data_IF_298627135462
#
_entry.id   IF_298627135462
#
_cell.length_a   1.000
_cell.length_b   1.000
_cell.length_c   1.000
_cell.angle_alpha   90.00
_cell.angle_beta   90.00
_cell.angle_gamma   90.00
#
_symmetry.space_group_name_H-M   'P 1'
#
loop_
_entity.id
_entity.type
_entity.pdbx_description
1 polymer ?
#
# COMPACT_ATOMS: atom_id res chain seq x y z
N UNK A 1 7.20 -16.68 2.68
CA UNK A 1 6.54 -17.65 1.63
C UNK A 1 6.46 -16.10 0.34
N UNK A 2 7.25 -16.12 -0.70
CA UNK A 2 7.52 -15.12 -1.17
C UNK A 2 5.76 -14.87 -2.09
N UNK A 3 5.90 -13.23 -1.99
CA UNK A 3 4.89 -12.95 -2.93
C UNK A 3 5.78 -13.48 -4.65
N UNK A 4 5.58 -14.63 -4.89
CA UNK A 4 5.37 -14.84 -6.47
C UNK A 4 4.67 -14.61 -7.21
N UNK A 5 4.81 -12.89 -7.87
CA UNK A 5 4.17 -12.50 -8.34
C UNK A 5 4.94 -12.43 -9.53
N UNK A 6 3.99 -12.37 -11.00
CA UNK A 6 4.70 -11.91 -12.43
C UNK A 6 4.48 -10.93 -12.43
N UNK A 7 5.93 -10.34 -12.86
CA UNK A 7 6.12 -8.67 -13.10
C UNK A 7 4.35 -8.21 -14.10
N UNK A 8 4.02 -7.42 -13.78
CA UNK A 8 2.86 -6.82 -13.98
C UNK A 8 2.64 -5.00 -14.03
N UNK A 9 1.90 -4.82 -14.80
CA UNK A 9 1.11 -3.42 -14.86
C UNK A 9 0.06 -3.04 -15.31
N UNK A 10 -0.76 -2.94 -14.25
CA UNK A 10 -2.23 -2.85 -14.64
C UNK A 10 -3.31 -2.01 -14.33
N UNK A 11 -3.69 -1.32 -14.97
CA UNK A 11 -5.15 -0.24 -14.57
C UNK A 11 -6.32 -1.05 -15.14
N UNK A 12 -6.77 -1.14 -13.87
CA UNK A 12 -8.25 -1.43 -13.48
C UNK A 12 -9.84 -0.56 -13.60
N UNK A 13 -10.59 -0.38 -14.32
CA UNK A 13 -11.37 0.74 -13.99
C UNK A 13 -12.89 -0.38 -14.01
N UNK A 14 -13.58 0.39 -13.22
CA UNK A 14 -14.77 -0.18 -12.77
C UNK A 14 -16.26 0.72 -12.47
N UNK A 15 -17.12 0.62 -12.58
CA UNK A 15 -18.26 1.38 -12.33
C UNK A 15 -18.77 0.09 -11.07
N UNK A 16 -18.67 -0.70 -10.67
CA UNK A 16 -19.58 -1.27 -9.81
C UNK A 16 -18.41 -1.60 -8.60
N UNK A 17 -18.95 -1.77 -7.57
CA UNK A 17 -18.08 -1.93 -6.33
C UNK A 17 -17.64 -3.35 -6.15
N UNK A 18 -18.45 -4.24 -6.26
CA UNK A 18 -18.30 -5.80 -6.25
C UNK A 18 -17.76 -6.04 -7.36
N UNK A 19 -17.09 -5.54 -8.60
CA UNK A 19 -16.60 -5.85 -9.38
C UNK A 19 -14.69 -5.92 -8.54
N UNK A 20 -14.64 -4.89 -8.02
CA UNK A 20 -13.27 -4.28 -7.17
C UNK A 20 -13.16 -5.68 -6.34
N UNK A 21 -13.65 -6.06 -5.92
CA UNK A 21 -13.60 -7.02 -5.06
C UNK A 21 -12.77 -8.56 -5.28
N UNK A 22 -13.83 -8.82 -6.30
CA UNK A 22 -13.42 -9.56 -6.87
C UNK A 22 -12.33 -9.85 -8.06
N UNK A 23 -11.79 -8.84 -8.91
CA UNK A 23 -10.30 -8.32 -9.49
C UNK A 23 -9.25 -8.11 -8.36
N UNK A 24 -9.52 -7.68 -6.98
CA UNK A 24 -8.45 -7.74 -6.33
C UNK A 24 -8.22 -9.18 -6.23
N UNK A 25 -8.64 -10.42 -6.08
CA UNK A 25 -8.33 -11.48 -5.80
C UNK A 25 -7.27 -12.39 -6.62
N UNK A 26 -7.14 -11.73 -8.28
CA UNK A 26 -6.44 -11.72 -9.52
C UNK A 26 -4.51 -11.40 -7.80
N UNK A 27 -4.58 -10.33 -7.56
CA UNK A 27 -3.59 -10.19 -6.70
C UNK A 27 -3.75 -10.20 -5.65
N UNK A 28 -4.22 -11.40 -5.13
CA UNK A 28 -4.19 -12.31 -3.98
C UNK A 28 -4.47 -11.30 -2.59
N UNK A 29 -5.48 -10.62 -2.88
CA UNK A 29 -6.13 -9.65 -2.05
C UNK A 29 -7.61 -9.98 -2.12
N UNK A 30 -8.15 -10.45 -0.98
CA UNK A 30 -9.76 -10.67 -0.49
C UNK A 30 -10.64 -9.90 -0.19
N UNK A 31 -11.10 -9.23 -0.81
CA UNK A 31 -11.62 -7.65 -0.29
C UNK A 31 -12.91 -7.49 -0.53
N UNK A 32 -13.90 -7.34 0.38
CA UNK A 32 -15.05 -7.07 0.34
C UNK A 32 -15.78 -5.25 0.28
N UNK A 33 -16.56 -4.66 -0.95
CA UNK A 33 -16.30 -3.24 -0.69
C UNK A 33 -17.68 -2.76 -0.66
N UNK A 34 -18.48 -1.77 0.27
CA UNK A 34 -19.29 -1.51 0.58
C UNK A 34 -19.43 0.12 0.20
N UNK A 35 -20.42 0.62 -0.34
CA UNK A 35 -20.39 2.04 -0.11
C UNK A 35 -21.23 2.50 0.67
N UNK A 36 -20.84 3.78 1.10
CA UNK A 36 -21.33 4.64 1.87
C UNK A 36 -22.12 5.58 2.16
N UNK A 37 -21.69 6.58 0.67
CA UNK A 37 -22.39 7.28 -0.24
C UNK A 37 -23.44 6.58 -1.27
N UNK A 38 -24.17 7.96 -1.98
CA UNK A 38 -25.29 7.54 -2.65
C UNK A 38 -24.94 8.44 -3.77
N UNK A 39 -25.36 7.51 -4.98
CA UNK A 39 -24.76 8.02 -5.89
C UNK A 39 -24.36 7.09 -6.93
N UNK A 40 -23.81 7.12 -8.57
CA UNK A 40 -23.00 6.45 -9.23
C UNK A 40 -21.97 6.32 -8.70
N UNK A 41 -21.05 5.22 -8.71
CA UNK A 41 -19.94 4.82 -8.49
C UNK A 41 -18.64 4.68 -9.64
N UNK A 42 -17.52 4.69 -9.36
CA UNK A 42 -16.44 5.26 -10.57
C UNK A 42 -15.58 4.74 -10.17
N UNK A 43 -14.16 3.72 -10.10
CA UNK A 43 -13.03 3.44 -9.53
C UNK A 43 -12.07 3.39 -10.51
N UNK A 44 -10.94 3.47 -10.16
CA UNK A 44 -9.71 3.20 -10.89
C UNK A 44 -8.79 2.50 -9.53
N UNK A 45 -8.15 1.18 -9.88
CA UNK A 45 -6.93 0.89 -9.74
C UNK A 45 -5.95 0.61 -9.93
N UNK A 46 -4.92 1.12 -10.25
CA UNK A 46 -4.02 1.13 -10.63
C UNK A 46 -3.38 0.08 -9.82
N UNK A 47 -2.40 -1.25 -10.28
CA UNK A 47 -1.72 -2.42 -10.18
C UNK A 47 -0.32 -2.56 -10.03
N UNK A 48 0.66 -2.33 -9.80
CA UNK A 48 2.11 -2.87 -10.48
C UNK A 48 2.60 -3.85 -9.37
N UNK A 49 3.34 -5.24 -10.46
CA UNK A 49 4.06 -6.38 -9.34
C UNK A 49 5.18 -6.18 -9.78
N UNK A 50 6.14 -5.50 -9.43
CA UNK A 50 7.45 -5.19 -9.50
C UNK A 50 8.46 -5.79 -8.62
N UNK A 51 9.87 -6.44 -8.85
CA UNK A 51 10.71 -6.54 -8.11
C UNK A 51 10.39 -8.01 -6.83
N UNK A 52 9.13 -8.58 -6.82
CA UNK A 52 8.72 -8.89 -5.45
C UNK A 52 7.90 -7.68 -4.77
N UNK A 53 7.50 -6.73 -5.33
CA UNK A 53 6.86 -5.73 -4.27
C UNK A 53 5.24 -5.55 -5.39
N UNK A 54 4.16 -5.48 -4.93
CA UNK A 54 3.48 -5.42 -4.94
C UNK A 54 2.80 -3.87 -4.50
N UNK A 55 2.67 -3.19 -5.70
CA UNK A 55 1.97 -1.19 -5.46
C UNK A 55 0.69 -1.30 -6.13
N UNK A 56 0.04 -0.64 -5.49
CA UNK A 56 -1.47 -0.42 -5.36
C UNK A 56 -1.82 1.21 -5.29
N UNK A 57 -2.63 1.99 -6.47
CA UNK A 57 -3.10 3.17 -6.02
C UNK A 57 -4.55 3.06 -6.53
N UNK A 58 -5.59 3.23 -5.38
CA UNK A 58 -6.89 2.44 -5.58
C UNK A 58 -7.70 4.53 -5.63
N UNK A 59 -8.10 4.40 -6.76
CA UNK A 59 -9.12 5.87 -6.98
C UNK A 59 -10.06 5.87 -6.87
N UNK A 60 -11.57 6.09 -6.15
CA UNK A 60 -12.62 6.17 -6.24
C UNK A 60 -13.22 7.49 -5.99
N UNK A 61 -14.72 7.68 -6.82
CA UNK A 61 -15.38 8.65 -6.82
C UNK A 61 -15.93 9.04 -5.48
N UNK A 62 -16.76 8.13 -5.14
CA UNK A 62 -17.34 8.13 -3.70
C UNK A 62 -16.59 7.35 -2.48
N UNK A 63 -17.45 7.60 -1.05
CA UNK A 63 -17.09 7.26 -0.33
C UNK A 63 -17.12 5.29 -0.11
N UNK A 64 -16.09 4.50 0.48
CA UNK A 64 -16.67 3.41 1.00
C UNK A 64 -16.20 3.27 2.24
N UNK A 65 -16.21 1.55 2.41
CA UNK A 65 -15.90 0.66 3.45
C UNK A 65 -15.39 -0.29 2.86
N UNK A 66 -14.12 -0.76 3.18
CA UNK A 66 -13.43 -2.05 2.57
C UNK A 66 -12.79 -2.66 4.07
N UNK A 67 -13.20 -4.21 4.20
CA UNK A 67 -13.00 -5.24 4.44
C UNK A 67 -12.41 -6.04 3.86
N UNK A 68 -11.70 -7.24 4.32
CA UNK A 68 -10.90 -8.61 3.84
C UNK A 68 -9.54 -8.86 4.54
N UNK A 69 -9.27 -9.32 3.90
CA UNK A 69 -7.27 -9.68 3.80
C UNK A 69 -6.39 -9.41 2.82
N UNK A 70 -5.32 -9.32 3.54
CA UNK A 70 -4.19 -9.05 2.58
C UNK A 70 -3.29 -10.37 2.76
N UNK A 71 -2.92 -10.45 1.15
CA UNK A 71 -1.88 -11.47 0.85
C UNK A 71 -0.92 -12.46 2.39
N UNK A 72 -0.88 -13.57 2.64
CA UNK A 72 -0.40 -14.02 3.91
C UNK A 72 1.02 -13.52 3.55
N UNK A 73 1.41 -13.60 4.72
CA UNK A 73 3.02 -13.73 4.70
C UNK A 73 3.49 -12.08 4.21
N UNK A 74 2.66 -11.26 4.41
CA UNK A 74 3.21 -9.54 3.94
C UNK A 74 2.56 -8.58 4.91
N UNK A 75 3.33 -7.43 4.52
CA UNK A 75 2.96 -6.05 5.26
C UNK A 75 3.05 -5.10 4.31
N UNK A 76 1.91 -4.15 4.40
CA UNK A 76 1.44 -3.04 3.66
C UNK A 76 1.66 -1.58 4.24
N UNK A 77 2.41 -0.83 3.68
CA UNK A 77 2.01 0.33 4.55
C UNK A 77 1.88 1.17 3.03
N UNK A 78 0.56 2.34 3.47
CA UNK A 78 -0.02 2.77 2.89
C UNK A 78 -0.24 4.26 3.14
N UNK A 79 -0.20 5.49 2.28
CA UNK A 79 -0.19 6.69 2.99
C UNK A 79 -1.30 7.45 1.81
N UNK A 80 -1.95 8.47 2.39
CA UNK A 80 -3.16 9.08 1.43
C UNK A 80 -2.00 10.30 1.11
N UNK A 81 -2.53 10.01 -0.93
CA UNK A 81 -1.58 11.19 -2.11
C UNK A 81 -2.61 12.90 -1.70
N UNK A 82 -3.29 12.86 -0.95
CA UNK A 82 -4.13 14.23 -0.86
C UNK A 82 -4.47 14.14 0.56
N UNK A 83 -4.78 15.04 1.23
CA UNK A 83 -5.31 15.76 2.44
C UNK A 83 -6.64 15.12 2.65
N UNK A 84 -7.11 14.13 3.77
CA UNK A 84 -8.30 13.18 3.75
C UNK A 84 -9.40 13.90 4.32
N UNK A 85 -10.68 14.44 4.01
CA UNK A 85 -11.88 14.73 4.76
C UNK A 85 -12.24 13.48 5.38
N UNK A 86 -12.06 12.28 5.55
CA UNK A 86 -12.82 11.02 6.30
C UNK A 86 -11.81 10.23 5.61
N UNK A 87 -10.80 9.51 6.89
CA UNK A 87 -10.25 8.40 6.41
C UNK A 87 -10.08 7.49 8.15
N UNK A 88 -10.54 6.53 8.25
CA UNK A 88 -9.87 5.40 9.23
C UNK A 88 -10.02 4.68 8.76
N UNK A 89 -8.64 3.60 9.40
CA UNK A 89 -8.25 2.97 9.54
C UNK A 89 -8.33 1.68 10.63
N UNK A 90 -8.91 0.80 10.79
CA UNK A 90 -9.06 -0.25 12.08
C UNK A 90 -9.92 0.91 13.40
N UNK A 91 -10.69 2.02 12.49
CA UNK A 91 -11.64 2.91 13.66
C UNK A 91 -10.45 4.33 13.91
N UNK A 92 -9.10 4.25 13.81
CA UNK A 92 -8.43 5.16 13.63
C UNK A 92 -8.08 6.61 12.78
N UNK A 93 -8.31 7.52 13.09
CA UNK A 93 -8.36 8.46 11.75
C UNK A 93 -7.26 8.63 11.53
N UNK A 94 -6.74 8.57 10.32
CA UNK A 94 -5.68 8.68 9.60
C UNK A 94 -5.28 10.08 8.65
N UNK A 95 -4.59 11.17 9.01
CA UNK A 95 -4.55 12.54 8.49
C UNK A 95 -2.90 11.99 7.23
N UNK A 96 -2.65 13.15 6.58
CA UNK A 96 -2.09 13.64 5.23
C UNK A 96 -0.40 13.37 6.38
N UNK A 97 -0.26 12.97 7.47
CA UNK A 97 1.18 12.78 8.34
C UNK A 97 1.12 11.49 9.00
N UNK A 98 -0.10 10.73 8.67
CA UNK A 98 -0.04 9.20 9.07
C UNK A 98 0.11 8.02 8.28
N UNK A 99 0.46 6.81 8.15
CA UNK A 99 0.59 6.10 6.91
C UNK A 99 -0.39 4.79 8.23
N UNK A 100 -1.07 3.96 7.30
CA UNK A 100 -1.56 2.91 7.83
C UNK A 100 -0.51 2.00 7.61
N UNK A 101 -0.53 0.49 8.65
CA UNK A 101 0.23 -0.47 8.56
C UNK A 101 -0.56 -2.03 8.54
N UNK A 102 -1.04 -2.15 7.53
CA UNK A 102 -1.51 -3.29 7.51
C UNK A 102 -0.47 -4.74 7.47
N UNK A 103 -0.76 -5.56 8.23
CA UNK A 103 -0.45 -6.94 8.58
C UNK A 103 -1.15 -8.25 8.17
N UNK A 104 -0.72 -9.14 7.38
CA UNK A 104 -1.53 -10.28 6.90
C UNK A 104 -2.15 -11.35 8.28
N UNK A 105 -1.71 -11.21 9.28
CA UNK A 105 -2.07 -11.19 10.55
C UNK A 105 -3.48 -10.83 10.90
N UNK A 106 -4.00 -9.47 10.64
CA UNK A 106 -5.00 -8.81 10.97
C UNK A 106 -5.85 -8.64 9.42
N UNK A 107 -7.12 -8.73 9.55
CA UNK A 107 -7.98 -8.32 8.68
C UNK A 107 -8.15 -6.79 8.55
N UNK A 108 -8.33 -6.56 7.11
CA UNK A 108 -8.61 -5.27 7.06
C UNK A 108 -9.85 -4.41 7.29
N UNK A 109 -10.07 -3.16 8.25
CA UNK A 109 -11.08 -2.77 8.22
C UNK A 109 -11.06 -0.92 7.89
N UNK A 110 -11.07 -0.57 6.45
CA UNK A 110 -11.10 1.08 6.18
C UNK A 110 -12.19 1.40 5.69
N UNK A 111 -12.55 2.80 6.44
CA UNK A 111 -13.41 3.53 5.63
C UNK A 111 -12.83 5.32 5.15
N UNK A 112 -13.58 5.63 4.52
CA UNK A 112 -12.90 6.57 3.54
C UNK A 112 -13.60 7.41 2.72
N UNK A 113 -14.42 8.89 2.80
CA UNK A 113 -15.11 9.73 2.35
C UNK A 113 -14.51 10.15 0.94
N UNK A 114 -15.38 10.19 -0.18
CA UNK A 114 -14.91 10.87 -1.29
C UNK A 114 -13.74 10.34 -2.12
N UNK A 115 -13.36 11.49 -2.96
CA UNK A 115 -11.89 11.26 -3.67
C UNK A 115 -10.79 10.92 -2.64
N UNK A 116 -10.48 10.04 -2.42
CA UNK A 116 -9.37 10.07 -1.66
C UNK A 116 -8.30 8.76 -2.09
N UNK A 117 -7.14 9.29 -3.20
CA UNK A 117 -6.07 8.73 -3.95
C UNK A 117 -4.96 8.13 -2.48
N UNK A 118 -5.00 6.87 -2.53
CA UNK A 118 -4.21 6.29 -1.39
C UNK A 118 -2.75 5.26 -2.22
N UNK A 119 -1.96 5.61 -1.70
CA UNK A 119 -0.47 4.93 -2.14
C UNK A 119 -0.25 3.53 -1.41
N UNK A 120 -0.34 2.66 -1.70
CA UNK A 120 0.16 1.43 -1.16
C UNK A 120 1.67 0.68 -1.64
N UNK A 121 2.41 0.40 -0.38
CA UNK A 121 3.38 -0.63 -1.37
C UNK A 121 2.72 -2.01 -0.40
N UNK A 122 2.94 -2.98 -0.62
CA UNK A 122 3.16 -4.54 -0.26
C UNK A 122 4.66 -5.45 0.04
N UNK A 123 5.16 -6.07 0.85
CA UNK A 123 6.21 -6.46 0.70
C UNK A 123 6.44 -7.87 1.64
N UNK A 124 7.18 -8.81 0.97
CA UNK A 124 7.03 -9.63 1.61
C UNK A 124 7.86 -9.91 3.12
N UNK A 125 7.11 -10.29 4.22
CA UNK A 125 7.96 -9.95 5.59
C UNK A 125 9.39 -10.84 5.47
N UNK A 126 9.64 -11.81 4.63
CA UNK A 126 11.09 -12.47 4.85
C UNK A 126 12.13 -11.12 4.38
N UNK A 127 11.84 -10.60 3.09
CA UNK A 127 12.32 -9.59 2.31
C UNK A 127 12.81 -8.49 3.26
N UNK A 128 11.92 -7.85 3.90
CA UNK A 128 11.53 -7.08 4.83
C UNK A 128 12.74 -6.95 5.93
N UNK A 129 12.37 -7.75 6.37
CA UNK A 129 13.13 -8.96 7.83
C UNK A 129 14.42 -8.65 7.44
N UNK A 130 15.04 -9.68 6.13
CA UNK A 130 16.57 -9.60 5.67
C UNK A 130 17.10 -8.54 5.42
N UNK A 131 16.42 -7.56 4.81
CA UNK A 131 16.89 -6.01 4.96
C UNK A 131 17.02 -5.50 6.03
N UNK A 132 16.25 -5.47 7.16
CA UNK A 132 16.58 -4.68 8.75
C UNK A 132 17.00 -5.16 9.36
N UNK A 133 17.64 -6.52 9.02
CA UNK A 133 18.93 -6.91 9.48
C UNK A 133 20.43 -6.60 9.10
N UNK A 134 20.36 -6.60 7.91
CA UNK A 134 21.78 -6.15 7.07
C UNK A 134 21.92 -4.59 7.30
N UNK A 135 20.70 -3.96 7.76
CA UNK A 135 20.85 -2.45 8.02
C UNK A 135 20.62 -1.97 9.34
N UNK A 136 20.63 -3.05 10.22
CA UNK A 136 20.58 -3.13 11.96
C UNK A 136 19.35 -1.91 12.22
N UNK A 137 18.03 -2.35 11.46
CA UNK A 137 16.79 -1.78 11.97
C UNK A 137 16.20 -2.65 12.79
N UNK A 138 16.61 -3.67 13.47
CA UNK A 138 15.54 -5.12 14.05
C UNK A 138 14.42 -4.12 15.14
N UNK A 139 14.04 -3.69 15.11
CA UNK A 139 13.18 -2.71 15.95
C UNK A 139 11.76 -2.63 14.99
N UNK A 140 11.65 -2.90 13.99
CA UNK A 140 11.16 -2.84 12.89
C UNK A 140 10.22 -4.05 12.97
N UNK A 141 10.40 -5.07 13.39
CA UNK A 141 9.71 -6.57 13.84
C UNK A 141 8.66 -6.34 14.68
N UNK A 142 9.45 -5.87 15.62
CA UNK A 142 7.90 -4.87 16.56
C UNK A 142 7.07 -4.73 16.16
N UNK A 143 6.47 -3.73 15.36
CA UNK A 143 5.74 -2.96 14.63
C UNK A 143 4.91 -3.70 14.09
N UNK A 144 5.56 -4.99 13.62
CA UNK A 144 4.85 -6.00 12.62
C UNK A 144 4.17 -7.29 13.29
N UNK A 145 4.83 -7.20 14.80
CA UNK A 145 4.34 -8.26 15.70
C UNK A 145 3.10 -8.07 16.87
N UNK A 146 3.51 -6.47 17.36
CA UNK A 146 1.87 -6.16 18.09
C UNK A 146 0.88 -6.07 18.03
N UNK A 147 0.07 -4.94 18.31
CA UNK A 147 -0.85 -4.14 17.77
C UNK A 147 -1.10 -3.09 17.09
N UNK A 148 0.06 -2.66 16.67
CA UNK A 148 -0.15 -1.51 15.61
C UNK A 148 -0.84 -1.60 14.71
N UNK A 149 -1.19 -0.30 14.28
CA UNK A 149 -2.50 -0.79 12.64
C UNK A 149 -2.42 0.66 11.92
N UNK A 150 -1.56 2.11 13.09
CA UNK A 150 -1.61 3.15 12.02
C UNK A 150 -0.21 3.55 12.93
N UNK A 151 0.76 4.66 11.75
CA UNK A 151 1.96 5.11 12.69
C UNK A 151 1.91 6.45 12.32
N UNK A 152 2.94 7.07 13.08
CA UNK A 152 3.11 8.58 12.52
C UNK A 152 4.58 8.69 12.41
N UNK A 153 5.24 8.33 11.20
CA UNK A 153 6.38 8.27 10.84
C UNK A 153 6.98 10.20 11.06
N UNK A 154 8.47 10.18 11.02
CA UNK A 154 8.94 11.77 10.91
C UNK A 154 8.29 12.27 9.63
N UNK A 155 7.83 13.54 10.00
CA UNK A 155 7.08 14.33 8.46
C UNK A 155 8.09 14.51 7.66
N UNK A 156 9.78 14.65 7.42
CA UNK A 156 10.91 14.81 6.18
C UNK A 156 10.64 12.89 5.74
N UNK A 157 10.44 11.75 6.85
CA UNK A 157 10.69 10.69 5.71
C UNK A 157 9.39 10.26 4.81
N UNK A 158 8.28 10.63 5.74
CA UNK A 158 6.76 10.37 5.24
C UNK A 158 6.66 11.20 3.80
N UNK A 159 7.20 12.71 3.86
CA UNK A 159 7.23 13.08 2.30
C UNK A 159 8.59 13.04 1.71
N UNK A 160 9.25 12.50 1.98
CA UNK A 160 10.04 11.42 1.14
C UNK A 160 9.24 10.41 0.23
N UNK A 161 8.92 9.40 1.41
CA UNK A 161 8.28 8.25 1.02
C UNK A 161 6.88 8.50 0.03
N UNK A 162 6.51 10.07 0.44
CA UNK A 162 5.02 9.94 -0.56
C UNK A 162 5.70 10.54 -2.01
N UNK A 163 6.90 11.21 -1.90
CA UNK A 163 7.30 11.90 -3.27
C UNK A 163 7.66 10.81 -3.90
N UNK A 164 8.53 9.67 -3.59
CA UNK A 164 8.94 8.28 -4.66
C UNK A 164 8.12 7.36 -4.99
N UNK A 165 6.42 7.56 -4.22
CA UNK A 165 5.48 6.69 -4.85
C UNK A 165 4.71 7.37 -5.80
N UNK A 166 4.85 8.89 -5.49
CA UNK A 166 4.37 9.53 -7.09
C UNK A 166 5.20 9.20 -8.08
N UNK A 167 6.35 9.66 -7.96
CA UNK A 167 7.37 9.53 -8.89
C UNK A 167 6.92 8.20 -9.61
N UNK A 168 6.97 6.87 -8.24
CA UNK A 168 6.95 5.33 -9.07
C UNK A 168 5.99 5.21 -10.01
N UNK A 169 4.57 5.77 -9.48
CA UNK A 169 3.46 5.62 -10.38
C UNK A 169 3.11 6.32 -11.54
N UNK A 170 4.22 7.66 -11.85
CA UNK A 170 4.32 8.08 -13.10
C UNK A 170 5.44 7.58 -14.10
N UNK A 171 6.28 6.92 -13.59
CA UNK A 171 6.86 6.24 -13.82
C UNK A 171 6.31 4.66 -14.96
N UNK A 172 5.81 3.67 -14.28
CA UNK A 172 4.92 2.71 -14.22
C UNK A 172 4.21 3.14 -15.65
N UNK A 173 3.52 4.19 -15.43
CA UNK A 173 2.77 4.80 -16.49
C UNK A 173 3.54 5.21 -18.03
N UNK A 174 4.59 5.86 -17.99
CA UNK A 174 5.12 6.30 -18.98
C UNK A 174 6.26 5.38 -19.26
N UNK A 175 7.01 4.81 -18.53
CA UNK A 175 7.77 3.45 -18.87
C UNK A 175 7.86 2.20 -18.58
N UNK A 176 6.55 1.43 -18.88
CA UNK A 176 6.04 0.21 -18.67
C UNK A 176 7.35 -1.11 -18.67
N UNK A 177 8.16 -0.72 -20.31
CA UNK A 177 8.95 -1.60 -20.60
C UNK A 177 10.26 -1.49 -19.67
N UNK A 178 10.56 0.06 -19.61
CA UNK A 178 12.15 -0.03 -18.88
C UNK A 178 11.61 -0.31 -17.61
N UNK A 179 10.76 -0.44 -16.66
CA UNK A 179 10.06 -1.30 -15.63
C UNK A 179 10.01 -2.61 -15.61
N UNK A 180 10.16 -3.03 -16.69
CA UNK A 180 9.74 -4.52 -16.55
C UNK A 180 11.09 -5.30 -16.56
N UNK A 181 12.00 -4.26 -16.96
CA UNK A 181 13.68 -4.94 -17.07
C UNK A 181 14.00 -5.44 -16.07
N UNK A 182 14.53 -6.94 -15.74
CA UNK A 182 14.97 -7.00 -14.28
C UNK A 182 16.35 -6.34 -13.49
N UNK A 183 17.01 -5.46 -14.44
CA UNK A 183 17.94 -4.71 -13.42
C UNK A 183 16.87 -3.59 -13.37
N UNK A 184 16.21 -2.60 -13.66
CA UNK A 184 15.15 -2.03 -13.11
C UNK A 184 14.48 -2.12 -11.78
N UNK A 185 13.89 -3.49 -11.66
CA UNK A 185 13.08 -4.25 -10.96
C UNK A 185 14.21 -4.64 -9.17
N UNK A 186 15.12 -4.98 -10.00
CA UNK A 186 15.95 -4.87 -8.23
C UNK A 186 16.31 -3.46 -7.80
N UNK A 187 16.43 -2.52 -8.51
CA UNK A 187 16.87 -1.04 -7.73
C UNK A 187 15.32 -0.58 -7.12
N UNK A 188 14.29 -0.82 -7.94
CA UNK A 188 12.78 -0.76 -7.22
C UNK A 188 12.71 -1.39 -6.12
N UNK A 189 13.04 -2.87 -6.47
CA UNK A 189 12.76 -3.63 -4.65
C UNK A 189 13.68 -3.09 -3.82
N UNK A 190 15.30 -2.48 -3.78
CA UNK A 190 15.76 -2.18 -2.69
C UNK A 190 15.55 -0.61 -2.43
N UNK A 191 15.32 0.01 -3.49
CA UNK A 191 14.51 1.46 -2.95
C UNK A 191 13.54 1.53 -2.09
N UNK A 192 12.64 0.69 -2.40
CA UNK A 192 11.11 0.44 -1.39
C UNK A 192 11.49 -0.25 -0.59
N UNK A 193 11.76 -1.11 -0.42
CA UNK A 193 12.32 -1.91 0.82
C UNK A 193 13.30 -1.15 1.61
N UNK A 194 13.82 -0.35 1.54
CA UNK A 194 14.32 0.60 2.52
C UNK A 194 13.67 1.95 2.96
N UNK A 195 13.28 2.70 1.82
CA UNK A 195 11.82 3.31 2.15
C UNK A 195 10.54 3.25 3.02
N UNK A 196 10.07 2.12 2.96
CA UNK A 196 9.32 1.62 3.87
C UNK A 196 10.00 1.26 5.09
N UNK A 197 11.45 0.64 5.14
CA UNK A 197 11.93 0.29 6.75
C UNK A 197 12.26 1.65 7.11
N UNK A 198 12.35 3.07 6.46
CA UNK A 198 12.77 4.19 6.65
C UNK A 198 11.32 4.66 7.67
N UNK A 199 10.26 4.56 7.01
CA UNK A 199 8.97 5.17 7.30
C UNK A 199 8.79 4.02 8.55
N UNK A 200 8.85 2.85 8.83
CA UNK A 200 8.62 2.06 9.96
C UNK A 200 9.68 2.12 11.29
N UNK A 201 11.15 2.68 10.47
CA UNK A 201 11.99 3.08 11.93
C UNK A 201 11.82 4.55 12.45
N UNK A 202 11.42 5.41 11.83
CA UNK A 202 10.83 6.83 12.43
C UNK A 202 9.80 6.36 13.01
N UNK A 203 9.10 6.01 12.92
CA UNK A 203 7.91 5.17 13.54
C UNK A 203 7.69 5.16 15.26
N UNK A 204 9.04 4.54 15.26
CA UNK A 204 9.41 3.54 16.67
C UNK A 204 10.27 4.69 17.53
N UNK A 205 10.54 5.84 16.95
CA UNK A 205 11.27 6.61 17.48
C UNK A 205 10.34 8.10 18.19
N UNK A 206 8.83 7.45 18.20
CA UNK A 206 7.83 8.74 18.11
C UNK A 206 6.79 8.25 19.46
#
# INVERSE_FOLDING_TARGET
>A
MNINLQPLIETITFHDIDELGSRMRAFRWDMVHRPIEAGTFEGELFVAQVGGIQFARPIYNRGIRSQGDSPPGTITVGIPLSTPRVFKWHGYSLSSNSALLQKSSRGIDMLRSGNLPLALVTIDNDSLFSQAEQTDRLGVASLITDSTLAIQPEPTVLRRFRSHLRYIFELFWRQPQTILEPAMQSLIREDFISLVLDVLDSALLN
#
